data_IF_945054034922
#
_entry.id   IF_945054034922
#
_cell.length_a   1.000
_cell.length_b   1.000
_cell.length_c   1.000
_cell.angle_alpha   90.00
_cell.angle_beta   90.00
_cell.angle_gamma   90.00
#
_symmetry.space_group_name_H-M   'P 1'
#
loop_
_entity.id
_entity.type
_entity.pdbx_description
1 polymer ?
#
# COMPACT_ATOMS: atom_id res chain seq x y z
N UNK A 1 3.46 -20.00 53.47
CA UNK A 1 2.45 -18.97 52.80
C UNK A 1 3.16 -19.10 51.46
N UNK A 2 2.18 -18.35 50.52
CA UNK A 2 0.74 -18.33 50.24
C UNK A 2 1.23 -18.10 48.56
N UNK A 3 0.51 -19.32 48.08
CA UNK A 3 -0.54 -20.01 47.28
C UNK A 3 -0.14 -19.59 46.01
N UNK A 4 0.11 -20.72 45.19
CA UNK A 4 -0.57 -21.07 43.97
C UNK A 4 -1.66 -20.49 43.89
N UNK A 5 -1.63 -19.28 42.45
CA UNK A 5 -2.95 -19.09 41.70
C UNK A 5 -1.77 -18.01 41.12
N UNK A 6 -1.41 -18.26 39.86
CA UNK A 6 -2.25 -17.65 38.82
C UNK A 6 -2.04 -18.82 37.19
N UNK A 7 -2.52 -20.22 37.45
CA UNK A 7 -2.89 -21.02 36.70
C UNK A 7 -4.36 -20.15 36.46
N UNK A 8 -4.76 -19.73 34.84
CA UNK A 8 -6.22 -19.70 34.79
C UNK A 8 -6.73 -18.04 35.36
N UNK A 9 -6.81 -17.72 34.05
CA UNK A 9 -7.51 -16.55 33.62
C UNK A 9 -6.52 -15.83 31.93
N UNK A 10 -5.95 -16.67 31.39
CA UNK A 10 -6.09 -16.50 29.67
C UNK A 10 -6.18 -17.26 28.82
N UNK A 11 -7.42 -18.12 29.68
CA UNK A 11 -8.55 -18.98 28.81
C UNK A 11 -9.55 -17.99 27.43
N UNK A 12 -8.17 -18.49 26.18
CA UNK A 12 -9.55 -17.43 25.09
C UNK A 12 -8.24 -16.02 25.41
N UNK A 13 -7.05 -15.82 25.44
CA UNK A 13 -6.40 -14.83 24.53
C UNK A 13 -6.11 -15.90 23.17
N UNK A 14 -6.75 -16.18 22.13
CA UNK A 14 -6.05 -16.72 21.07
C UNK A 14 -4.89 -16.81 20.65
N UNK A 15 -3.49 -17.34 21.17
CA UNK A 15 -1.83 -17.20 20.59
C UNK A 15 -2.16 -17.36 19.25
N UNK A 16 -2.50 -18.56 18.73
CA UNK A 16 -3.49 -18.14 16.91
C UNK A 16 -3.55 -17.12 16.19
N UNK A 17 -3.87 -16.35 16.79
CA UNK A 17 -4.45 -15.14 15.77
C UNK A 17 -3.08 -14.14 15.38
N UNK A 18 -1.78 -14.38 16.36
CA UNK A 18 -0.85 -13.33 15.76
C UNK A 18 -0.20 -14.12 14.46
N UNK A 19 0.14 -15.69 14.77
CA UNK A 19 0.70 -16.52 13.72
C UNK A 19 0.30 -16.53 12.41
N UNK A 20 -1.57 -16.08 12.26
CA UNK A 20 -2.37 -16.38 11.71
C UNK A 20 -2.17 -15.64 9.90
N UNK A 21 -1.40 -14.85 10.09
CA UNK A 21 -1.30 -13.94 8.86
C UNK A 21 -0.38 -13.74 8.31
N UNK A 22 0.75 -15.05 7.58
CA UNK A 22 1.49 -15.27 6.92
C UNK A 22 1.51 -14.45 5.59
N UNK A 23 0.61 -14.06 4.82
CA UNK A 23 0.72 -13.60 3.89
C UNK A 23 0.65 -11.83 4.09
N UNK A 24 -0.06 -11.37 4.86
CA UNK A 24 0.08 -9.96 5.19
C UNK A 24 1.50 -9.39 5.99
N UNK A 25 2.01 -10.21 6.78
CA UNK A 25 3.57 -10.20 7.05
C UNK A 25 4.79 -10.05 5.79
N UNK A 26 4.02 -10.90 4.66
CA UNK A 26 5.32 -10.99 4.08
C UNK A 26 4.78 -9.57 3.01
N UNK A 27 3.93 -9.26 2.68
CA UNK A 27 3.52 -7.97 1.73
C UNK A 27 4.08 -6.88 2.78
N UNK A 28 4.15 -6.65 4.03
CA UNK A 28 4.87 -5.84 5.00
C UNK A 28 6.02 -5.75 4.37
N UNK A 29 6.81 -6.72 4.68
CA UNK A 29 8.54 -7.08 4.47
C UNK A 29 8.56 -7.06 2.80
N UNK A 30 8.18 -6.94 2.45
CA UNK A 30 8.14 -6.91 0.56
C UNK A 30 8.61 -5.23 0.61
N UNK A 31 7.46 -4.79 1.28
CA UNK A 31 7.27 -3.38 0.97
C UNK A 31 7.96 -2.23 2.00
N UNK A 32 8.49 -2.83 2.45
CA UNK A 32 9.89 -2.05 3.88
C UNK A 32 11.31 -2.50 2.81
N UNK A 33 11.75 -3.72 2.68
CA UNK A 33 12.78 -4.12 1.41
C UNK A 33 12.70 -3.05 0.91
N UNK A 34 11.73 -2.80 0.16
CA UNK A 34 11.17 -1.72 -1.04
C UNK A 34 11.40 -0.04 -1.24
N UNK A 35 11.34 -0.15 0.23
CA UNK A 35 11.46 1.55 0.67
C UNK A 35 12.70 1.73 0.85
N UNK A 36 13.26 0.86 1.95
CA UNK A 36 15.05 0.91 2.08
C UNK A 36 15.64 0.76 1.24
N UNK A 37 15.12 -0.03 -0.55
CA UNK A 37 16.05 -0.33 -1.30
C UNK A 37 16.15 1.47 -1.89
N UNK A 38 14.72 1.88 -1.88
CA UNK A 38 14.68 3.11 -2.33
C UNK A 38 15.38 4.72 -1.74
N UNK A 39 15.97 4.32 -0.56
CA UNK A 39 16.29 5.31 0.79
C UNK A 39 17.79 5.07 0.03
N UNK A 40 18.30 4.08 -0.43
CA UNK A 40 19.39 3.53 -0.43
C UNK A 40 19.98 3.61 -2.17
N UNK A 41 18.92 4.75 -2.93
CA UNK A 41 18.94 4.92 -4.15
C UNK A 41 18.76 3.97 -5.07
N UNK A 42 18.74 2.48 -4.90
CA UNK A 42 18.90 1.26 -5.34
C UNK A 42 17.13 0.89 -6.34
N UNK A 43 17.38 1.89 -6.94
CA UNK A 43 15.40 2.10 -7.15
C UNK A 43 15.58 0.91 -8.46
N UNK A 44 16.35 -0.14 -8.61
CA UNK A 44 15.70 -1.63 -9.21
C UNK A 44 15.46 -2.33 -8.28
N UNK A 45 15.95 -2.10 -7.51
CA UNK A 45 15.98 -3.71 -6.22
C UNK A 45 14.32 -3.06 -5.71
N UNK A 46 14.37 -1.56 -5.07
CA UNK A 46 13.29 -1.12 -4.87
C UNK A 46 12.21 -1.48 -5.45
N UNK A 47 11.89 -1.26 -6.98
CA UNK A 47 10.79 -2.03 -7.81
C UNK A 47 10.67 -3.56 -7.75
N UNK A 48 11.55 -4.20 -7.77
CA UNK A 48 11.20 -5.47 -7.31
C UNK A 48 11.05 -6.04 -5.98
N UNK A 49 11.62 -5.52 -5.10
CA UNK A 49 10.39 -5.67 -4.00
C UNK A 49 9.29 -5.48 -3.91
N UNK A 50 8.94 -4.24 -4.52
CA UNK A 50 7.19 -3.91 -4.28
C UNK A 50 6.64 -4.64 -5.83
N UNK A 51 7.22 -5.41 -6.82
CA UNK A 51 6.61 -5.83 -7.78
C UNK A 51 6.40 -7.34 -7.39
N UNK A 52 6.51 -7.97 -6.03
CA UNK A 52 6.14 -9.31 -4.98
C UNK A 52 4.83 -9.14 -5.20
N UNK A 53 4.51 -7.70 -4.42
CA UNK A 53 3.09 -7.55 -3.82
C UNK A 53 1.98 -7.19 -5.26
N UNK A 54 2.79 -6.79 -5.99
CA UNK A 54 2.15 -6.30 -7.21
C UNK A 54 1.49 -7.51 -8.11
N UNK A 55 2.33 -8.58 -8.01
CA UNK A 55 1.50 -9.77 -9.16
C UNK A 55 0.56 -10.46 -8.27
N UNK A 56 0.19 -10.64 -7.41
CA UNK A 56 -0.65 -11.60 -6.60
C UNK A 56 -2.38 -11.06 -7.36
N UNK A 57 -2.46 -12.50 -7.73
CA UNK A 57 -4.63 -12.55 -8.27
C UNK A 57 -5.39 -13.11 -7.57
N UNK A 58 -4.54 -13.72 -6.49
CA UNK A 58 -5.50 -14.20 -5.17
C UNK A 58 -6.14 -13.46 -4.47
N UNK A 59 -7.25 -13.68 -3.74
CA UNK A 59 -8.19 -12.62 -2.89
C UNK A 59 -7.05 -12.68 -1.42
N UNK A 60 -6.83 -11.04 -1.59
CA UNK A 60 -6.00 -11.14 -0.49
C UNK A 60 -6.94 -10.79 0.53
N UNK A 61 -6.52 -10.97 1.99
CA UNK A 61 -6.89 -10.40 3.37
C UNK A 61 -6.46 -8.44 2.94
N UNK A 62 -7.22 -8.19 4.37
CA UNK A 62 -7.34 -6.41 4.06
C UNK A 62 -5.76 -5.78 4.38
N UNK A 63 -5.05 -6.03 4.95
CA UNK A 63 -3.63 -5.67 5.17
C UNK A 63 -2.49 -5.73 3.97
N UNK A 64 -2.53 -7.20 3.63
CA UNK A 64 -1.78 -7.76 2.41
C UNK A 64 -2.74 -6.50 0.75
N UNK A 65 -4.22 -6.65 0.88
CA UNK A 65 -4.57 -5.58 0.15
C UNK A 65 -3.99 -4.19 0.15
N UNK A 66 -3.68 -3.78 1.12
CA UNK A 66 -3.23 -1.98 1.46
C UNK A 66 -1.84 -2.26 1.29
N UNK A 67 -0.76 -2.96 1.62
CA UNK A 67 0.30 -3.02 0.92
C UNK A 67 0.90 -3.46 -0.36
N UNK A 68 -0.14 -4.14 -1.19
CA UNK A 68 -0.19 -4.04 -2.70
C UNK A 68 -0.60 -2.84 -3.48
N UNK A 69 -1.76 -2.14 -3.14
CA UNK A 69 -2.04 -1.01 -3.42
C UNK A 69 -0.96 0.27 -3.38
N UNK A 70 -0.27 -0.01 -2.24
CA UNK A 70 0.96 0.82 -1.56
C UNK A 70 1.90 0.72 -2.43
N UNK A 71 2.36 -0.27 -2.47
CA UNK A 71 3.70 -0.69 -3.58
C UNK A 71 3.25 -0.78 -4.90
N UNK A 72 2.27 -0.68 -5.53
CA UNK A 72 1.72 0.05 -7.01
C UNK A 72 2.28 1.59 -7.23
N UNK A 73 1.41 2.60 -6.00
CA UNK A 73 1.92 3.58 -5.86
C UNK A 73 2.95 3.99 -5.76
N UNK A 74 3.83 3.42 -5.05
CA UNK A 74 4.76 3.72 -4.95
C UNK A 74 5.71 3.39 -6.38
N UNK A 75 5.60 2.06 -6.80
CA UNK A 75 6.71 1.80 -7.73
C UNK A 75 6.46 2.67 -9.17
N UNK A 76 4.60 3.33 -8.94
CA UNK A 76 4.66 4.52 -10.06
C UNK A 76 5.27 5.58 -9.70
N UNK A 77 5.59 6.18 -8.40
CA UNK A 77 6.13 7.20 -7.94
C UNK A 77 7.51 6.95 -8.47
N UNK A 78 8.41 5.85 -8.60
CA UNK A 78 9.70 5.84 -8.44
C UNK A 78 10.17 5.85 -10.38
N UNK A 79 8.86 5.07 -11.09
CA UNK A 79 8.65 5.60 -12.40
C UNK A 79 9.29 6.95 -13.03
N UNK A 80 8.41 7.57 -12.49
CA UNK A 80 8.02 8.82 -12.71
C UNK A 80 9.00 9.66 -11.97
N UNK A 81 9.89 9.66 -10.98
CA UNK A 81 10.66 10.97 -10.62
C UNK A 81 12.18 10.29 -10.50
N UNK A 82 12.19 8.79 -10.54
CA UNK A 82 13.69 8.41 -10.64
C UNK A 82 14.29 7.87 -11.71
N UNK A 83 13.08 7.50 -12.53
CA UNK A 83 13.76 6.35 -14.40
C UNK A 83 12.99 7.37 -15.56
N UNK A 84 12.11 7.97 -14.96
CA UNK A 84 11.71 9.05 -16.03
C UNK A 84 11.08 8.70 -17.00
N UNK A 85 10.28 7.47 -16.62
CA UNK A 85 9.52 6.07 -17.53
C UNK A 85 7.96 6.57 -17.37
N UNK A 86 7.44 7.72 -18.42
CA UNK A 86 6.02 7.92 -17.60
C UNK A 86 5.25 6.59 -17.81
N UNK A 87 5.57 5.86 -19.29
CA UNK A 87 4.35 5.11 -19.24
C UNK A 87 4.72 3.97 -18.78
N UNK A 88 5.62 3.27 -18.09
CA UNK A 88 5.60 2.49 -16.29
C UNK A 88 5.08 3.34 -15.45
N UNK A 89 5.18 4.50 -15.11
CA UNK A 89 4.54 5.10 -14.18
C UNK A 89 3.11 5.64 -13.96
N UNK A 90 2.56 5.89 -15.14
CA UNK A 90 1.20 6.36 -15.47
C UNK A 90 0.43 4.77 -15.49
N UNK A 91 1.00 4.02 -15.68
CA UNK A 91 0.22 2.08 -15.76
C UNK A 91 0.01 2.22 -13.94
N UNK A 92 1.12 2.04 -13.38
CA UNK A 92 1.13 1.76 -11.90
C UNK A 92 0.43 2.81 -11.13
N UNK A 93 0.26 4.07 -11.47
CA UNK A 93 -0.56 4.84 -10.96
C UNK A 93 -2.22 5.03 -10.88
N UNK A 94 -2.64 3.82 -12.24
CA UNK A 94 -3.74 3.88 -12.58
C UNK A 94 -4.27 2.64 -12.20
N UNK A 95 -3.27 2.13 -11.99
CA UNK A 95 -3.58 0.46 -10.75
C UNK A 95 -3.55 1.05 -9.56
N UNK A 96 -3.10 1.36 -8.58
CA UNK A 96 -3.09 2.43 -7.29
C UNK A 96 -4.67 3.02 -7.70
N UNK A 97 -4.63 3.68 -8.24
CA UNK A 97 -6.24 4.74 -8.30
C UNK A 97 -7.28 4.16 -8.27
N UNK A 98 -7.24 3.12 -9.50
CA UNK A 98 -8.26 1.70 -9.48
C UNK A 98 -8.77 1.04 -8.06
N UNK A 99 -8.05 0.67 -7.27
CA UNK A 99 -8.42 0.23 -5.93
C UNK A 99 -7.58 1.46 -4.77
N UNK A 100 -8.54 2.86 -4.97
CA UNK A 100 -8.63 3.65 -4.36
C UNK A 100 -7.81 4.19 -3.54
N UNK A 101 -6.58 4.16 -4.14
CA UNK A 101 -5.49 4.57 -3.70
C UNK A 101 -5.27 6.31 -3.87
N UNK A 102 -5.99 7.37 -2.45
CA UNK A 102 -5.90 8.76 -2.84
C UNK A 102 -4.86 9.33 -3.56
N UNK A 103 -3.28 8.94 -3.20
CA UNK A 103 -2.17 10.10 -3.76
C UNK A 103 -1.75 9.53 -4.57
N UNK A 104 -2.53 8.19 -5.50
CA UNK A 104 -2.10 7.81 -6.60
C UNK A 104 -3.68 8.63 -7.91
N UNK A 105 -4.65 9.05 -6.85
CA UNK A 105 -5.97 9.47 -7.89
C UNK A 105 -5.29 11.00 -8.14
N UNK A 106 -4.54 11.48 -6.56
CA UNK A 106 -4.18 13.04 -6.82
C UNK A 106 -2.83 13.16 -7.75
N UNK A 107 -2.14 12.26 -7.65
CA UNK A 107 -0.95 12.20 -9.09
C UNK A 107 -1.63 11.91 -10.61
N UNK A 108 -2.67 11.76 -10.57
CA UNK A 108 -3.44 11.60 -12.05
C UNK A 108 -3.74 12.46 -12.37
N UNK A 109 -4.70 13.19 -11.27
CA UNK A 109 -5.43 14.31 -11.77
C UNK A 109 -4.10 15.47 -12.03
N UNK A 110 -3.49 15.18 -11.37
CA UNK A 110 -2.46 16.60 -11.85
C UNK A 110 -1.97 16.49 -13.02
N UNK A 111 -1.35 15.09 -13.56
CA UNK A 111 -1.08 14.58 -14.71
C UNK A 111 -1.94 15.12 -15.75
N UNK A 112 -2.95 14.75 -15.73
CA UNK A 112 -4.19 15.04 -16.44
C UNK A 112 -4.74 16.51 -17.18
N UNK A 113 -4.43 17.02 -15.53
CA UNK A 113 -5.01 18.51 -15.76
C UNK A 113 -3.88 19.26 -16.30
N UNK A 114 -2.70 18.68 -15.71
CA UNK A 114 -1.71 20.14 -16.37
C UNK A 114 -1.25 19.56 -17.65
N UNK A 115 -1.29 18.62 -18.21
CA UNK A 115 0.07 17.88 -19.59
C UNK A 115 0.93 17.33 -19.32
N UNK A 116 1.38 16.25 -18.06
CA UNK A 116 3.16 16.38 -17.51
C UNK A 116 3.52 15.39 -18.05
N UNK A 117 4.79 15.50 -18.24
CA UNK A 117 5.47 14.20 -19.17
C UNK A 117 5.08 13.23 -20.08
N UNK A 118 4.92 14.22 -20.58
CA UNK A 118 4.71 13.83 -22.13
C UNK A 118 2.87 13.22 -22.05
N UNK A 119 2.27 13.59 -21.15
CA UNK A 119 0.46 12.80 -21.04
C UNK A 119 -0.10 14.07 -21.76
N UNK A 120 -0.85 13.78 -22.48
CA UNK A 120 -1.87 15.18 -23.12
C UNK A 120 -2.81 15.17 -21.88
N UNK A 121 -2.95 16.83 -21.60
CA UNK A 121 -4.24 17.10 -20.89
C UNK A 121 -5.14 17.04 -21.17
N UNK A 122 -6.10 16.42 -19.88
CA UNK A 122 -7.54 15.43 -20.08
C UNK A 122 -8.57 16.23 -18.97
N UNK A 123 -9.11 17.00 -18.70
CA UNK A 123 -9.55 18.28 -18.14
C UNK A 123 -10.96 17.15 -17.45
N UNK A 124 -11.73 16.45 -18.27
CA UNK A 124 -12.55 15.69 -17.79
C UNK A 124 -12.22 14.70 -17.21
N UNK A 125 -10.92 13.94 -17.51
CA UNK A 125 -10.79 13.13 -16.72
C UNK A 125 -9.83 12.83 -15.94
N UNK A 126 -9.56 14.49 -15.49
CA UNK A 126 -8.97 14.72 -14.08
C UNK A 126 -10.10 15.06 -13.35
N UNK A 127 -11.02 15.78 -13.53
CA UNK A 127 -12.40 15.80 -12.96
C UNK A 127 -12.77 14.47 -12.54
N UNK A 128 -13.05 13.67 -12.72
CA UNK A 128 -13.11 12.02 -12.95
C UNK A 128 -12.43 11.73 -11.57
N UNK A 129 -11.37 11.43 -11.86
CA UNK A 129 -10.29 11.48 -10.75
C UNK A 129 -10.12 11.91 -9.11
N UNK A 130 -10.54 13.47 -9.85
CA UNK A 130 -10.67 14.30 -8.51
C UNK A 130 -11.92 14.12 -7.50
N UNK A 131 -13.21 13.70 -8.35
CA UNK A 131 -14.56 13.59 -7.34
C UNK A 131 -14.09 12.10 -6.60
N UNK A 132 -13.32 10.98 -7.05
CA UNK A 132 -13.36 9.66 -6.23
C UNK A 132 -12.39 10.25 -5.37
N UNK A 133 -11.12 11.42 -5.27
CA UNK A 133 -10.52 11.43 -4.09
C UNK A 133 -11.07 11.73 -2.78
N UNK A 134 -12.27 12.25 -2.56
CA UNK A 134 -12.79 12.54 -1.40
C UNK A 134 -13.00 11.23 -0.33
N UNK A 135 -14.15 10.11 -1.13
CA UNK A 135 -14.28 9.12 -0.83
C UNK A 135 -13.42 8.25 -0.09
N UNK A 136 -12.19 7.96 -1.76
CA UNK A 136 -11.21 7.69 -1.34
C UNK A 136 -10.54 7.88 -0.26
N UNK A 137 -10.21 8.82 -0.05
CA UNK A 137 -9.73 9.17 1.32
C UNK A 137 -10.24 8.84 2.89
N UNK A 138 -11.43 9.09 2.62
CA UNK A 138 -12.20 8.61 3.97
C UNK A 138 -12.38 7.10 3.68
N UNK A 139 -11.84 6.21 3.04
CA UNK A 139 -11.83 5.17 3.14
C UNK A 139 -10.27 4.40 3.55
N UNK A 140 -9.61 4.82 2.88
CA UNK A 140 -7.67 4.59 3.28
C UNK A 140 -7.78 5.35 4.89
N UNK A 141 -8.34 6.41 5.16
CA UNK A 141 -7.62 6.26 6.42
C UNK A 141 -8.70 5.18 7.31
N UNK A 142 -9.47 4.79 7.15
CA UNK A 142 -10.03 3.51 8.02
C UNK A 142 -8.97 2.35 7.46
N UNK A 143 -8.49 2.20 6.38
CA UNK A 143 -7.56 0.59 5.99
C UNK A 143 -6.37 0.95 7.04
N UNK A 144 -6.04 2.49 7.10
CA UNK A 144 -4.76 3.00 7.55
C UNK A 144 -4.94 2.48 9.34
N UNK A 145 -6.27 2.75 9.97
CA UNK A 145 -6.24 2.24 11.55
C UNK A 145 -6.42 0.94 11.60
N UNK A 146 -6.78 0.46 11.00
CA UNK A 146 -6.56 -1.17 10.27
C UNK A 146 -5.42 -1.75 10.73
N UNK A 147 -4.55 -0.99 9.86
CA UNK A 147 -3.18 -1.43 9.24
C UNK A 147 -2.36 -0.65 11.26
N UNK A 148 -2.94 -0.16 11.83
CA UNK A 148 -2.32 0.48 13.22
C UNK A 148 -2.71 -0.64 14.43
N UNK A 149 -3.83 -0.77 14.16
CA UNK A 149 -4.23 -1.81 15.03
C UNK A 149 -3.71 -3.24 14.99
N UNK A 150 -3.57 -3.50 13.38
CA UNK A 150 -2.96 -4.84 13.47
C UNK A 150 -1.34 -4.93 13.59
N UNK A 151 -0.36 -3.65 13.77
CA UNK A 151 0.92 -3.56 13.83
C UNK A 151 0.78 -3.44 15.42
N UNK A 152 -0.50 -2.95 16.31
CA UNK A 152 -0.05 -3.00 17.27
C UNK A 152 0.06 -4.62 17.97
N UNK A 153 -0.94 -5.21 17.41
CA UNK A 153 -0.81 -6.84 17.84
C UNK A 153 0.06 -7.58 17.38
N UNK A 154 0.91 -7.37 16.86
CA UNK A 154 2.26 -7.81 16.35
C UNK A 154 3.28 -7.40 17.27
N UNK A 155 3.26 -6.71 18.08
CA UNK A 155 4.22 -6.17 19.25
C UNK A 155 4.08 -6.38 21.15
N UNK A 156 2.85 -7.26 21.21
CA UNK A 156 2.29 -7.72 22.49
C UNK A 156 2.96 -9.60 22.12
#
# INVERSE_FOLDING_TARGET
>A
MKIIYFILLLTSVSFTACESQPLANKFAQNYLKGAYAYNDRNYQNSIEYLKKNSDNNKKLDEISEYYKIESQFFIGSVYFNKLHDSVNGLRYLELAADNGNPRALESLTALYRDGLFGIPKNTTLAMEYFIKIENAKKIWAEKEQHLIEWSKKQKQ
#
